data_IF_835216043815
#
_entry.id   IF_835216043815
#
_cell.length_a   1.000
_cell.length_b   1.000
_cell.length_c   1.000
_cell.angle_alpha   90.00
_cell.angle_beta   90.00
_cell.angle_gamma   90.00
#
_symmetry.space_group_name_H-M   'P 1'
#
loop_
_entity.id
_entity.type
_entity.pdbx_description
1 polymer ?
#
# COMPACT_ATOMS: atom_id res chain seq x y z
N UNK A 1 8.68 4.37 7.53
CA UNK A 1 8.41 3.34 7.93
C UNK A 1 9.20 3.18 9.28
N UNK A 2 10.45 4.06 9.40
CA UNK A 2 10.76 4.60 11.01
C UNK A 2 10.15 4.55 12.19
N UNK A 3 8.94 5.70 11.83
CA UNK A 3 7.84 6.02 12.46
C UNK A 3 6.96 5.00 13.39
N UNK A 4 6.99 3.35 12.41
CA UNK A 4 6.13 2.35 13.15
C UNK A 4 6.94 1.27 13.91
N UNK A 5 8.14 1.37 13.62
CA UNK A 5 8.75 0.78 14.04
C UNK A 5 9.11 1.01 16.09
N UNK A 6 9.27 2.32 16.08
CA UNK A 6 9.58 3.15 17.46
C UNK A 6 8.24 3.37 18.09
N UNK A 7 6.84 3.14 17.03
CA UNK A 7 5.60 3.11 17.55
C UNK A 7 5.41 1.88 18.64
N UNK A 8 6.17 0.64 18.29
CA UNK A 8 5.79 -0.31 18.43
C UNK A 8 6.61 -0.58 19.67
N UNK A 9 7.69 -0.23 19.83
CA UNK A 9 8.96 -0.19 21.34
C UNK A 9 8.22 0.80 21.76
N UNK A 10 8.00 1.99 21.65
CA UNK A 10 6.91 2.80 22.48
C UNK A 10 6.12 2.39 23.00
N UNK A 11 5.60 2.09 22.37
CA UNK A 11 4.33 0.53 22.80
C UNK A 11 4.39 -0.17 24.01
N UNK A 12 5.52 -1.22 23.35
CA UNK A 12 5.51 -2.27 24.60
C UNK A 12 5.86 -1.21 26.06
N UNK A 13 6.86 -0.16 26.10
CA UNK A 13 7.30 0.58 27.11
C UNK A 13 5.75 1.01 27.58
N UNK A 14 5.18 1.55 27.19
CA UNK A 14 3.74 2.24 27.55
C UNK A 14 3.34 0.78 28.18
N UNK A 15 3.31 0.06 27.82
CA UNK A 15 2.09 -1.63 28.27
C UNK A 15 2.84 -2.16 29.48
N UNK A 16 4.34 -2.23 29.54
CA UNK A 16 4.85 -2.08 30.65
C UNK A 16 4.20 -1.56 32.01
N UNK A 17 4.31 -0.25 31.70
CA UNK A 17 4.42 0.80 32.70
C UNK A 17 2.60 0.66 33.51
N UNK A 18 1.09 0.84 32.32
CA UNK A 18 0.38 0.80 32.42
C UNK A 18 -0.59 -0.41 32.35
N UNK A 19 -0.36 -1.45 32.11
CA UNK A 19 -0.80 -3.14 32.13
C UNK A 19 -1.48 -3.17 30.53
N UNK A 20 -1.75 -2.16 30.14
CA UNK A 20 -2.49 -2.19 28.92
C UNK A 20 -1.97 -2.63 27.59
N UNK A 21 -2.38 -4.18 27.06
CA UNK A 21 -2.07 -4.86 25.95
C UNK A 21 -1.31 -4.21 24.99
N UNK A 22 0.08 -4.42 24.35
CA UNK A 22 0.43 -3.88 22.82
C UNK A 22 -0.62 -3.69 22.14
N UNK A 23 -1.50 -4.23 21.84
CA UNK A 23 -2.60 -4.69 20.84
C UNK A 23 -3.73 -3.91 20.43
N UNK A 24 -4.14 -3.09 21.85
CA UNK A 24 -4.73 -2.11 22.00
C UNK A 24 -4.09 -0.87 21.72
N UNK A 25 -2.89 -0.80 22.67
CA UNK A 25 -2.32 0.24 22.24
C UNK A 25 -2.06 1.44 21.12
N UNK A 26 -1.82 -0.10 19.78
CA UNK A 26 -1.58 0.63 18.44
C UNK A 26 -2.83 1.24 17.70
N UNK A 27 -4.10 1.19 18.32
CA UNK A 27 -5.48 2.27 18.18
C UNK A 27 -5.54 3.41 19.21
N UNK A 28 -4.35 3.65 20.12
CA UNK A 28 -4.72 4.25 20.99
C UNK A 28 -4.13 6.10 20.12
N UNK A 29 -4.89 7.31 20.11
CA UNK A 29 -4.57 8.23 19.65
C UNK A 29 -3.32 8.98 20.78
N UNK A 30 -2.15 9.99 20.03
CA UNK A 30 -1.10 10.13 20.87
C UNK A 30 -1.87 11.02 21.97
N UNK A 31 -2.81 11.65 22.26
CA UNK A 31 -3.28 12.06 23.66
C UNK A 31 -3.63 11.11 24.75
N UNK A 32 -4.14 9.97 24.50
CA UNK A 32 -4.57 8.74 24.80
C UNK A 32 -3.66 8.15 25.34
N UNK A 33 -2.57 8.37 24.44
CA UNK A 33 -0.84 7.67 25.37
C UNK A 33 -0.53 8.39 26.31
N UNK A 34 -0.57 9.82 26.14
CA UNK A 34 -0.19 11.23 26.73
C UNK A 34 -0.68 10.47 28.26
N UNK A 35 -2.15 10.68 28.21
CA UNK A 35 -3.41 10.46 29.08
C UNK A 35 -2.49 8.94 30.10
N UNK A 36 -2.14 7.70 29.16
CA UNK A 36 -1.88 7.09 30.22
C UNK A 36 -0.68 6.91 30.93
N UNK A 37 0.09 7.62 30.29
CA UNK A 37 2.07 7.95 30.61
C UNK A 37 1.26 8.62 32.09
N UNK A 38 0.41 9.96 32.01
CA UNK A 38 0.22 10.63 32.73
C UNK A 38 -0.85 10.07 33.59
N UNK A 39 -0.87 8.71 34.14
CA UNK A 39 -2.05 7.89 34.84
C UNK A 39 -3.56 8.67 34.82
N UNK A 40 -3.66 8.61 33.87
CA UNK A 40 -5.24 9.50 33.75
C UNK A 40 -6.21 8.20 33.32
N UNK A 41 -7.38 8.24 34.40
CA UNK A 41 -8.45 6.86 33.80
C UNK A 41 -8.55 7.40 32.74
N UNK A 42 -8.66 6.06 31.72
CA UNK A 42 -8.86 6.51 30.14
C UNK A 42 -9.66 4.90 29.68
N UNK A 43 -10.71 5.27 29.09
CA UNK A 43 -11.61 4.07 28.57
C UNK A 43 -11.05 2.67 27.58
N UNK A 44 -10.21 2.08 28.29
CA UNK A 44 -9.32 1.32 27.67
C UNK A 44 -10.20 0.17 26.12
N UNK A 45 -11.49 0.17 27.03
CA UNK A 45 -12.88 -0.69 25.80
C UNK A 45 -13.04 0.40 24.83
N UNK A 46 -13.11 1.88 25.57
CA UNK A 46 -13.05 2.75 23.73
C UNK A 46 -12.05 2.13 22.80
N UNK A 47 -10.71 2.59 23.05
CA UNK A 47 -9.47 1.73 21.92
C UNK A 47 -9.74 0.38 21.62
N UNK A 48 -9.72 -0.01 22.40
CA UNK A 48 -10.00 -1.72 22.10
C UNK A 48 -11.41 -1.75 21.08
N UNK A 49 -12.17 -1.31 20.59
CA UNK A 49 -13.01 -1.18 19.91
C UNK A 49 -12.67 -0.73 18.69
N UNK A 50 -12.30 -0.37 18.34
CA UNK A 50 -10.91 0.19 17.10
C UNK A 50 -10.80 -0.32 16.73
N UNK A 51 -9.91 -1.46 17.24
CA UNK A 51 -9.65 -2.71 16.77
C UNK A 51 -10.91 -3.51 15.35
N UNK A 52 -12.06 -3.24 15.63
CA UNK A 52 -12.67 -4.36 14.51
C UNK A 52 -13.01 -3.09 13.59
N UNK A 53 -12.01 -1.78 13.44
CA UNK A 53 -12.34 -1.16 12.62
C UNK A 53 -12.71 0.73 13.02
N UNK A 54 -11.67 1.49 12.68
CA UNK A 54 -11.57 3.19 12.97
C UNK A 54 -11.02 3.89 11.98
N UNK A 55 -12.18 5.19 12.07
CA UNK A 55 -11.27 6.06 11.15
C UNK A 55 -11.94 8.03 11.42
N UNK A 56 -11.02 8.40 11.67
CA UNK A 56 -10.50 9.88 12.37
C UNK A 56 -10.77 10.23 11.27
N UNK A 57 -11.70 11.30 11.25
CA UNK A 57 -12.07 12.71 10.28
C UNK A 57 -11.82 13.94 11.01
N UNK A 58 -10.71 14.97 10.25
CA UNK A 58 -10.72 16.11 10.98
C UNK A 58 -11.08 16.72 10.12
N UNK A 59 -11.80 17.87 10.51
CA UNK A 59 -12.68 18.96 10.05
C UNK A 59 -11.91 20.18 10.54
N UNK A 60 -11.77 21.11 9.62
CA UNK A 60 -11.70 22.48 10.81
C UNK A 60 -12.08 22.63 11.91
N UNK A 61 -11.72 22.96 13.06
CA UNK A 61 -12.58 22.61 14.41
C UNK A 61 -13.20 22.12 14.68
N UNK A 62 -12.84 20.65 14.13
CA UNK A 62 -14.28 19.35 14.73
C UNK A 62 -13.48 18.25 14.12
N UNK A 63 -13.09 17.28 15.01
CA UNK A 63 -12.69 15.99 15.10
C UNK A 63 -13.78 15.25 15.22
N UNK A 64 -13.96 14.25 14.33
CA UNK A 64 -14.94 12.74 14.13
C UNK A 64 -14.34 11.27 14.44
N UNK A 65 -14.68 10.65 15.24
CA UNK A 65 -14.10 9.10 15.33
C UNK A 65 -15.24 8.16 15.03
N UNK A 66 -14.99 7.19 14.27
CA UNK A 66 -15.66 6.67 13.68
C UNK A 66 -15.45 5.00 14.19
N UNK A 67 -16.17 4.11 14.88
CA UNK A 67 -15.63 3.12 15.28
C UNK A 67 -16.64 2.00 15.26
N UNK A 68 -16.20 0.92 15.04
CA UNK A 68 -17.00 -0.84 14.70
C UNK A 68 -18.14 -0.42 13.70
N UNK A 69 -19.35 -0.42 14.19
CA UNK A 69 -20.08 -0.64 13.47
C UNK A 69 -20.96 1.02 12.42
N UNK A 70 -20.35 1.73 12.37
CA UNK A 70 -20.52 3.30 12.34
C UNK A 70 -19.29 3.10 11.16
N UNK A 71 -17.99 2.81 11.48
CA UNK A 71 -16.89 2.79 10.39
C UNK A 71 -17.35 2.02 9.27
N UNK A 72 -17.86 0.64 9.53
CA UNK A 72 -18.14 -0.55 8.79
C UNK A 72 -19.51 0.16 7.75
N UNK A 73 -20.46 1.19 8.53
CA UNK A 73 -21.34 1.69 7.28
C UNK A 73 -20.46 2.61 6.67
N UNK A 74 -19.89 3.35 7.36
CA UNK A 74 -19.09 4.70 6.33
C UNK A 74 -18.10 3.97 5.04
N UNK A 75 -17.81 2.98 5.89
CA UNK A 75 -16.94 2.58 4.48
C UNK A 75 -17.09 1.60 3.22
N UNK A 76 -18.50 1.34 3.48
CA UNK A 76 -19.13 0.51 2.42
C UNK A 76 -19.71 1.66 1.20
N UNK A 77 -19.76 2.83 2.23
CA UNK A 77 -20.89 3.86 0.97
C UNK A 77 -19.38 4.57 0.34
N UNK A 78 -18.44 4.59 1.07
CA UNK A 78 -17.24 4.86 0.53
C UNK A 78 -16.65 3.82 -0.77
N UNK A 79 -16.54 2.69 -0.77
CA UNK A 79 -15.87 1.85 -1.27
C UNK A 79 -16.72 1.58 -2.88
N UNK A 80 -18.34 1.64 -2.46
CA UNK A 80 -19.19 1.31 -3.33
C UNK A 80 -19.16 2.45 -4.63
N UNK A 81 -18.59 4.07 -3.91
CA UNK A 81 -18.20 5.28 -4.92
C UNK A 81 -17.35 5.14 -6.09
N UNK A 82 -16.28 4.06 -5.60
CA UNK A 82 -14.64 4.25 -6.20
C UNK A 82 -14.64 3.06 -6.83
N UNK A 83 -15.28 1.99 -7.24
CA UNK A 83 -15.04 0.71 -7.76
C UNK A 83 -15.96 1.09 -9.29
N UNK A 84 -15.14 1.53 -9.87
CA UNK A 84 -15.63 1.57 -11.53
C UNK A 84 -15.12 0.26 -12.01
N UNK A 85 -15.76 -0.36 -12.82
CA UNK A 85 -16.01 -1.63 -13.67
C UNK A 85 -14.55 -1.41 -14.71
N UNK A 86 -13.79 -1.80 -14.40
CA UNK A 86 -12.47 -1.91 -14.92
C UNK A 86 -12.46 -3.06 -16.64
N UNK A 87 -12.27 -2.50 -17.34
CA UNK A 87 -11.96 -3.00 -18.60
C UNK A 87 -11.15 -4.46 -18.67
N UNK A 88 -11.31 -5.81 -18.59
CA UNK A 88 -10.20 -6.36 -17.64
C UNK A 88 -9.37 -6.91 -19.03
N UNK A 89 -8.81 -6.27 -20.25
CA UNK A 89 -8.23 -7.04 -21.18
C UNK A 89 -6.63 -5.78 -21.03
N UNK A 90 -7.42 -4.35 -20.82
CA UNK A 90 -5.92 -3.34 -20.81
C UNK A 90 -5.75 -2.79 -19.17
N UNK A 91 -4.53 -2.47 -18.66
CA UNK A 91 -4.34 -1.82 -17.64
C UNK A 91 -3.55 -0.48 -18.35
N UNK A 92 -4.00 0.00 -17.95
CA UNK A 92 -3.57 1.79 -18.11
C UNK A 92 -2.68 2.75 -16.53
N UNK A 93 -1.98 3.34 -16.94
CA UNK A 93 -1.14 4.30 -15.44
C UNK A 93 -0.68 5.61 -16.38
N UNK A 94 0.28 6.30 -15.26
CA UNK A 94 0.93 7.10 -15.65
C UNK A 94 2.64 6.71 -16.26
N UNK A 95 2.96 6.82 -17.16
CA UNK A 95 4.49 6.59 -17.48
C UNK A 95 5.39 7.06 -16.67
N UNK A 96 6.51 6.42 -16.09
CA UNK A 96 7.13 7.33 -15.10
C UNK A 96 8.85 7.11 -16.20
N UNK A 97 9.01 6.01 -16.82
CA UNK A 97 9.91 6.11 -17.42
C UNK A 97 9.93 5.27 -18.86
N UNK A 98 9.83 5.58 -20.25
CA UNK A 98 9.74 5.36 -21.65
C UNK A 98 10.03 3.61 -21.83
N UNK A 99 9.57 3.60 -23.22
CA UNK A 99 10.07 1.78 -23.48
C UNK A 99 9.08 1.21 -23.69
N UNK A 100 9.14 0.21 -24.95
CA UNK A 100 8.48 -0.85 -24.91
C UNK A 100 9.18 -2.27 -25.19
N UNK A 101 8.35 -3.40 -23.88
CA UNK A 101 8.82 -4.59 -24.05
C UNK A 101 7.24 -5.27 -23.93
N UNK A 102 7.93 -7.03 -23.66
CA UNK A 102 6.94 -7.85 -23.55
C UNK A 102 7.54 -8.53 -22.34
N UNK A 103 7.18 -9.29 -21.53
CA UNK A 103 7.38 -10.34 -20.48
C UNK A 103 6.02 -10.57 -19.51
N UNK A 104 6.74 -11.78 -18.64
CA UNK A 104 5.90 -12.78 -18.12
C UNK A 104 5.71 -11.59 -16.83
N UNK A 105 4.20 -11.37 -16.58
CA UNK A 105 3.68 -10.86 -15.09
C UNK A 105 4.54 -12.23 -13.97
N UNK A 106 5.32 -11.17 -12.71
CA UNK A 106 5.10 -11.74 -11.49
C UNK A 106 4.58 -10.14 -9.91
N UNK A 107 3.77 -10.90 -9.63
CA UNK A 107 2.87 -9.73 -8.91
C UNK A 107 3.64 -10.25 -7.65
N UNK A 108 4.25 -9.39 -6.30
CA UNK A 108 4.99 -9.37 -5.51
C UNK A 108 3.99 -8.28 -4.78
N UNK A 109 4.02 -8.52 -3.80
CA UNK A 109 2.77 -7.91 -2.58
C UNK A 109 3.62 -8.00 -1.40
N UNK A 110 4.28 -9.24 -0.91
CA UNK A 110 4.97 -9.37 -0.07
C UNK A 110 6.50 -9.69 -0.26
N UNK A 111 7.30 -9.05 -0.49
CA UNK A 111 8.82 -9.14 -0.99
C UNK A 111 9.32 -10.46 -0.44
N UNK A 112 9.22 -10.78 1.16
CA UNK A 112 9.98 -11.72 2.01
C UNK A 112 9.63 -13.10 1.42
N UNK A 113 7.93 -13.23 0.94
CA UNK A 113 7.62 -14.60 0.34
C UNK A 113 7.51 -14.34 -0.87
N UNK A 114 7.32 -13.20 -1.84
CA UNK A 114 7.04 -13.39 -3.16
C UNK A 114 8.42 -13.27 -4.00
N UNK A 115 9.04 -12.46 -2.88
CA UNK A 115 10.24 -12.21 -3.75
C UNK A 115 11.14 -12.66 -4.86
N UNK A 116 11.25 -14.20 -4.40
CA UNK A 116 12.06 -15.01 -4.90
C UNK A 116 11.18 -15.87 -6.41
N UNK A 117 10.31 -15.41 -6.75
CA UNK A 117 8.91 -15.76 -8.45
C UNK A 117 9.88 -15.23 -8.96
N UNK A 118 10.46 -14.24 -9.11
CA UNK A 118 10.74 -12.69 -9.96
C UNK A 118 11.84 -13.24 -10.61
N UNK A 119 11.82 -13.46 -11.60
CA UNK A 119 13.22 -14.23 -12.35
C UNK A 119 14.13 -13.06 -13.47
N UNK A 120 14.97 -12.88 -14.18
CA UNK A 120 15.56 -12.18 -15.01
C UNK A 120 14.72 -11.95 -16.29
N UNK A 121 14.35 -10.67 -16.88
CA UNK A 121 13.16 -10.91 -17.79
C UNK A 121 11.66 -10.66 -17.88
N UNK A 122 11.28 -10.55 -16.15
CA UNK A 122 9.50 -10.88 -15.65
C UNK A 122 9.63 -9.24 -15.57
N UNK A 123 8.04 -9.18 -15.82
CA UNK A 123 7.41 -8.01 -15.35
C UNK A 123 7.12 -7.69 -13.94
N UNK A 124 7.53 -6.81 -13.71
CA UNK A 124 7.42 -6.82 -11.67
C UNK A 124 6.47 -5.93 -11.44
N UNK A 125 5.20 -6.51 -11.18
CA UNK A 125 3.64 -5.81 -10.74
C UNK A 125 3.47 -5.55 -8.96
N UNK A 126 2.97 -4.41 -8.64
CA UNK A 126 3.00 -4.67 -7.15
C UNK A 126 2.26 -3.50 -6.63
N UNK A 127 1.04 -3.46 -5.94
CA UNK A 127 1.06 -2.04 -5.37
C UNK A 127 1.65 -0.83 -5.05
N UNK A 128 2.89 -1.13 -4.76
CA UNK A 128 3.63 0.18 -4.39
C UNK A 128 5.44 -0.50 -4.09
N UNK A 129 6.26 0.30 -4.77
CA UNK A 129 7.79 -0.39 -4.37
C UNK A 129 8.31 0.39 -3.12
N UNK A 130 9.32 0.08 -2.51
CA UNK A 130 9.95 0.53 -1.60
C UNK A 130 11.13 0.06 -1.66
N UNK A 131 12.47 0.74 -1.00
CA UNK A 131 14.05 0.76 -1.43
C UNK A 131 14.41 -1.05 -1.45
N UNK A 132 13.35 -2.17 -0.13
CA UNK A 132 13.44 -3.49 -0.58
C UNK A 132 13.35 -3.70 -1.87
N UNK A 133 12.51 -3.33 -2.32
CA UNK A 133 12.62 -3.95 -3.85
C UNK A 133 13.64 -3.42 -4.92
N UNK A 134 14.84 -2.85 -4.77
CA UNK A 134 16.07 -2.58 -5.30
C UNK A 134 16.79 -3.90 -6.04
N UNK A 135 16.59 -4.94 -5.18
CA UNK A 135 17.08 -6.03 -5.99
C UNK A 135 16.33 -6.88 -7.11
N UNK A 136 15.12 -6.05 -6.60
CA UNK A 136 13.76 -7.16 -7.92
C UNK A 136 13.54 -6.37 -8.91
N UNK A 137 13.41 -5.21 -8.82
CA UNK A 137 13.72 -3.72 -10.01
C UNK A 137 15.15 -4.30 -10.56
N UNK A 138 16.08 -4.32 -10.11
CA UNK A 138 17.34 -4.70 -10.92
C UNK A 138 17.06 -6.03 -11.70
N UNK A 139 16.34 -6.52 -11.40
CA UNK A 139 16.21 -8.27 -12.36
C UNK A 139 14.87 -7.57 -13.21
N UNK A 140 14.00 -6.73 -13.15
CA UNK A 140 12.79 -6.61 -13.68
C UNK A 140 12.99 -6.13 -14.84
N UNK A 141 12.21 -6.62 -16.25
CA UNK A 141 12.04 -6.08 -17.75
C UNK A 141 11.20 -4.48 -17.81
N UNK A 142 10.42 -4.56 -16.57
CA UNK A 142 9.14 -3.46 -16.55
C UNK A 142 8.64 -3.68 -15.39
N UNK A 143 8.53 -2.33 -14.76
CA UNK A 143 7.84 -1.96 -13.22
C UNK A 143 6.36 -1.51 -13.64
N UNK A 144 5.24 -2.37 -13.02
CA UNK A 144 4.30 -1.57 -13.04
C UNK A 144 3.90 -1.55 -11.65
N UNK A 145 2.86 -0.25 -10.85
CA UNK A 145 2.21 -0.16 -9.87
C UNK A 145 0.78 -0.08 -10.04
N UNK A 146 0.16 -0.01 -8.37
CA UNK A 146 -1.13 0.06 -8.64
C UNK A 146 -1.31 1.69 -7.90
N UNK A 147 -0.13 2.14 -7.25
CA UNK A 147 -0.27 2.96 -6.78
C UNK A 147 0.78 3.98 -7.18
N UNK A 148 1.33 5.39 -6.42
CA UNK A 148 2.01 6.17 -7.13
C UNK A 148 1.98 7.28 -7.84
N UNK A 149 2.93 8.26 -8.23
CA UNK A 149 2.88 9.25 -9.17
C UNK A 149 4.47 8.98 -9.81
N UNK A 150 4.57 10.27 -10.44
CA UNK A 150 5.37 10.54 -11.60
C UNK A 150 7.10 10.85 -10.31
N UNK A 151 6.73 11.09 -9.09
CA UNK A 151 7.89 11.13 -7.77
C UNK A 151 7.89 10.62 -6.94
N UNK A 152 7.13 9.18 -6.93
CA UNK A 152 7.24 7.99 -6.61
C UNK A 152 8.71 7.13 -7.03
N UNK A 153 8.84 6.37 -5.70
CA UNK A 153 10.10 5.71 -5.47
C UNK A 153 10.15 4.78 -7.02
N UNK A 154 8.64 4.11 -7.09
CA UNK A 154 9.49 3.43 -8.73
C UNK A 154 9.24 4.30 -9.76
N UNK A 155 9.22 5.16 -10.15
CA UNK A 155 9.75 5.96 -11.04
C UNK A 155 11.16 7.08 -10.91
N UNK A 156 11.29 6.90 -9.50
CA UNK A 156 12.69 7.07 -9.70
C UNK A 156 13.83 6.21 -10.18
N UNK A 157 13.50 5.35 -9.59
CA UNK A 157 14.36 3.79 -9.65
C UNK A 157 14.15 3.21 -11.30
N UNK A 158 12.86 3.59 -11.72
CA UNK A 158 13.10 3.25 -12.94
C UNK A 158 13.58 4.02 -13.94
N UNK A 159 13.95 5.07 -13.59
CA UNK A 159 14.65 5.71 -14.30
C UNK A 159 16.34 5.80 -14.34
N UNK A 160 16.63 5.58 -13.10
CA UNK A 160 18.03 5.23 -12.63
C UNK A 160 18.00 4.02 -13.58
N UNK A 161 17.78 2.91 -13.38
CA UNK A 161 17.58 1.88 -14.13
C UNK A 161 17.31 1.94 -15.77
N UNK A 162 17.04 2.82 -16.26
CA UNK A 162 16.45 2.70 -17.57
C UNK A 162 15.70 1.92 -17.64
N UNK A 163 14.98 1.58 -16.93
CA UNK A 163 13.56 0.01 -17.28
C UNK A 163 12.39 0.83 -17.66
N UNK A 164 11.26 0.09 -18.05
CA UNK A 164 10.11 1.34 -19.18
C UNK A 164 9.34 0.96 -17.36
N UNK A 165 8.35 1.98 -17.07
CA UNK A 165 7.84 1.86 -16.03
C UNK A 165 6.35 2.51 -16.39
N UNK A 166 5.20 1.67 -15.47
CA UNK A 166 4.27 3.00 -15.75
C UNK A 166 3.63 2.48 -13.79
N UNK A 167 3.10 3.51 -13.49
CA UNK A 167 2.85 3.79 -11.62
C UNK A 167 1.27 4.33 -12.15
N UNK A 168 0.76 4.22 -10.69
CA UNK A 168 -0.46 4.59 -10.83
C UNK A 168 -2.07 4.16 -11.21
N UNK A 169 -1.35 2.71 -11.97
CA UNK A 169 -2.52 1.79 -12.66
C UNK A 169 -3.70 1.60 -12.09
N UNK A 170 -4.02 2.20 -10.62
CA UNK A 170 -5.23 1.44 -9.48
C UNK A 170 -5.22 0.06 -9.32
N UNK A 171 -4.89 -0.69 -10.53
CA UNK A 171 -5.97 -2.18 -10.34
C UNK A 171 -4.72 -3.17 -11.68
N UNK A 172 -3.71 -2.54 -11.85
CA UNK A 172 -2.53 -3.55 -12.30
C UNK A 172 -2.82 -4.98 -11.30
N UNK A 173 -2.78 -5.08 -10.09
CA UNK A 173 -2.37 -6.45 -9.52
C UNK A 173 -3.77 -7.00 -9.16
N UNK A 174 -4.81 -6.68 -9.85
CA UNK A 174 -6.12 -7.01 -9.46
C UNK A 174 -6.74 -7.30 -11.09
N UNK A 175 -6.13 -7.13 -12.29
CA UNK A 175 -6.38 -7.42 -13.64
C UNK A 175 -5.14 -8.66 -14.28
N UNK A 176 -4.62 -7.97 -13.76
CA UNK A 176 -3.13 -8.95 -14.17
C UNK A 176 -3.04 -10.43 -13.47
N UNK A 177 -2.51 -11.29 -13.76
CA UNK A 177 -2.45 -12.18 -13.34
C UNK A 177 -0.98 -13.16 -13.07
N UNK A 178 -0.62 -13.92 -11.99
CA UNK A 178 1.12 -14.70 -12.40
C UNK A 178 1.24 -15.30 -13.37
N UNK A 179 2.12 -14.78 -13.88
CA UNK A 179 2.73 -16.08 -15.50
C UNK A 179 1.96 -15.33 -16.60
N UNK A 180 1.00 -13.97 -16.83
CA UNK A 180 0.61 -13.45 -17.65
C UNK A 180 1.52 -13.08 -18.86
N UNK A 181 1.63 -13.58 -20.03
CA UNK A 181 2.31 -12.54 -20.86
C UNK A 181 1.70 -11.67 -21.32
N UNK A 182 2.42 -10.07 -21.34
CA UNK A 182 2.26 -8.86 -21.39
C UNK A 182 2.74 -8.17 -22.57
N UNK A 183 2.37 -7.33 -22.91
CA UNK A 183 2.91 -6.13 -23.75
C UNK A 183 2.91 -5.09 -22.71
N UNK A 184 4.05 -4.34 -22.26
CA UNK A 184 3.92 -2.91 -22.04
C UNK A 184 4.63 -2.02 -22.83
N UNK A 185 3.65 -1.48 -22.71
CA UNK A 185 3.84 0.22 -23.74
C UNK A 185 4.29 1.25 -22.83
N UNK A 186 5.06 1.94 -22.28
CA UNK A 186 5.22 2.62 -21.39
C UNK A 186 5.61 3.98 -22.20
N UNK A 187 5.11 4.22 -23.65
CA UNK A 187 5.52 5.17 -24.31
C UNK A 187 4.33 5.96 -24.22
N UNK A 188 2.77 4.78 -24.24
CA UNK A 188 1.21 5.19 -24.36
C UNK A 188 0.48 4.99 -22.55
N UNK A 189 1.72 4.70 -21.93
CA UNK A 189 1.39 4.62 -20.36
C UNK A 189 0.48 2.99 -20.37
N UNK A 190 0.14 2.21 -21.27
CA UNK A 190 -0.71 0.96 -21.44
C UNK A 190 0.21 -0.35 -21.68
N UNK A 191 -0.81 -1.29 -20.60
CA UNK A 191 0.08 -2.46 -20.63
C UNK A 191 -1.40 -3.71 -20.75
N UNK A 192 -0.88 -3.95 -21.99
CA UNK A 192 -2.12 -5.21 -22.88
C UNK A 192 -1.56 -6.83 -22.81
N UNK A 193 -2.13 -7.48 -22.38
CA UNK A 193 -2.28 -8.87 -22.45
C UNK A 193 -2.49 -9.91 -23.48
N UNK A 194 -1.51 -10.59 -23.97
CA UNK A 194 -0.95 -11.13 -25.03
C UNK A 194 -1.50 -12.64 -25.00
N UNK A 195 -2.83 -13.13 -25.16
CA UNK A 195 -3.19 -14.41 -25.54
C UNK A 195 -2.83 -15.35 -26.43
#
# INVERSE_FOLDING_TARGET
MIANYWLIEYAKHISKRTGVSISVLKFASLWELVDLLNGKIISIKKIAKRRKGCMRINIPGREYWLTGREYKKFFKKIDLSINKEFNQDVVSGLTAYYGKIKGRVKIIINIKKDGKKLKKGDVLVTSMTRPEFMPLAKKARAILTDEGGITSHAAIISRELKIPCIVGTKNATKILKDGDLVEVDADKGVVKILK
#
